data_IF_227329679620
#
_entry.id   IF_227329679620
#
_cell.length_a   1.000
_cell.length_b   1.000
_cell.length_c   1.000
_cell.angle_alpha   90.00
_cell.angle_beta   90.00
_cell.angle_gamma   90.00
#
_symmetry.space_group_name_H-M   'P 1'
#
loop_
_entity.id
_entity.type
_entity.pdbx_description
1 polymer ?
#
# COMPACT_ATOMS: atom_id res chain seq x y z
N UNK A 1 0.92 -25.65 -53.14
CA UNK A 1 0.88 -24.86 -52.39
C UNK A 1 0.44 -24.63 -51.17
N UNK A 2 1.52 -23.80 -50.82
CA UNK A 2 1.24 -24.07 -49.23
C UNK A 2 2.15 -22.64 -48.44
N UNK A 3 0.98 -21.87 -48.28
CA UNK A 3 1.19 -20.50 -47.18
C UNK A 3 0.40 -20.27 -46.27
N UNK A 4 0.43 -21.11 -45.02
CA UNK A 4 0.69 -20.52 -44.15
C UNK A 4 -0.23 -19.46 -43.79
N UNK A 5 -1.32 -19.69 -42.34
CA UNK A 5 -1.75 -18.54 -41.94
C UNK A 5 -0.78 -17.79 -40.84
N UNK A 6 -1.31 -16.27 -40.79
CA UNK A 6 -0.84 -15.58 -40.00
C UNK A 6 -1.69 -15.87 -38.46
N UNK A 7 -1.20 -16.03 -37.32
CA UNK A 7 -1.65 -15.60 -36.25
C UNK A 7 -1.18 -14.13 -35.86
N UNK A 8 -1.93 -13.18 -35.69
CA UNK A 8 -1.58 -12.29 -35.27
C UNK A 8 -1.69 -12.10 -33.91
N UNK A 9 -0.64 -12.21 -32.87
CA UNK A 9 -0.03 -12.24 -31.91
C UNK A 9 0.22 -10.65 -31.29
N UNK A 10 -0.51 -9.44 -30.89
CA UNK A 10 -0.90 -8.70 -30.59
C UNK A 10 -0.26 -8.46 -29.71
N UNK A 11 1.25 -8.51 -29.06
CA UNK A 11 2.31 -7.87 -27.96
C UNK A 11 2.12 -6.48 -28.22
N UNK A 12 1.56 -6.09 -27.10
CA UNK A 12 1.37 -4.55 -27.08
C UNK A 12 1.96 -4.45 -24.99
N UNK A 13 3.75 -4.42 -25.26
CA UNK A 13 4.23 -3.45 -25.36
C UNK A 13 4.40 -2.71 -23.92
N UNK A 14 5.61 -3.46 -23.41
CA UNK A 14 6.55 -3.15 -21.88
C UNK A 14 6.16 -1.97 -21.97
N UNK A 15 6.02 -1.67 -20.15
CA UNK A 15 6.53 -0.47 -19.32
C UNK A 15 6.01 0.75 -19.31
N UNK A 16 5.31 1.25 -18.03
CA UNK A 16 5.75 2.27 -17.19
C UNK A 16 6.38 2.14 -15.54
N UNK A 17 7.46 1.48 -15.94
CA UNK A 17 8.10 1.70 -14.79
C UNK A 17 8.37 3.42 -14.42
N UNK A 18 7.46 3.75 -13.59
CA UNK A 18 7.51 5.53 -13.15
C UNK A 18 8.62 5.31 -12.40
N UNK A 19 10.04 5.20 -12.54
CA UNK A 19 11.32 5.83 -11.91
C UNK A 19 11.33 7.30 -11.63
N UNK A 20 10.35 7.52 -10.72
CA UNK A 20 10.99 8.95 -9.81
C UNK A 20 12.16 8.79 -8.92
N UNK A 21 13.01 9.53 -9.45
CA UNK A 21 14.65 9.52 -9.14
C UNK A 21 14.00 10.73 -8.06
N UNK A 22 13.74 10.25 -6.83
CA UNK A 22 14.30 11.51 -5.79
C UNK A 22 15.77 11.12 -4.92
N UNK A 23 16.90 12.18 -4.99
CA UNK A 23 17.99 12.24 -4.98
C UNK A 23 17.76 12.91 -3.32
N UNK A 24 17.88 12.27 -2.40
CA UNK A 24 17.98 12.84 -1.15
C UNK A 24 18.81 12.18 -0.25
N UNK A 25 19.77 12.74 -0.12
CA UNK A 25 21.39 11.95 1.07
C UNK A 25 20.96 12.56 2.47
N UNK A 26 20.68 11.49 3.39
CA UNK A 26 20.32 11.88 4.73
C UNK A 26 20.02 10.75 5.05
N UNK A 27 21.71 10.06 6.06
CA UNK A 27 21.73 9.41 6.84
C UNK A 27 21.30 9.40 8.36
N UNK A 28 21.22 7.95 8.68
CA UNK A 28 20.77 8.22 10.25
C UNK A 28 19.27 7.54 9.78
N UNK A 29 18.83 6.37 10.85
CA UNK A 29 19.33 5.61 12.03
C UNK A 29 18.39 4.96 12.74
N UNK A 30 18.45 3.44 13.19
CA UNK A 30 17.36 3.07 14.03
C UNK A 30 16.44 2.01 13.21
N UNK A 31 16.28 0.73 13.21
CA UNK A 31 15.03 0.09 13.06
C UNK A 31 14.88 -0.43 14.26
N UNK A 32 14.11 0.66 14.98
CA UNK A 32 13.29 0.05 15.69
C UNK A 32 11.44 0.29 15.46
N UNK A 33 11.50 -1.13 15.33
CA UNK A 33 10.26 -1.83 14.49
C UNK A 33 9.27 -1.36 15.00
N UNK A 34 8.30 -0.43 15.08
CA UNK A 34 7.39 0.38 16.47
C UNK A 34 6.13 -0.36 15.27
N UNK A 35 5.02 -0.50 15.97
CA UNK A 35 4.11 -0.94 15.07
C UNK A 35 3.48 0.01 14.02
N UNK A 36 3.44 1.58 14.19
CA UNK A 36 3.38 2.80 13.55
C UNK A 36 4.41 2.68 12.44
N UNK A 37 5.78 2.50 12.38
CA UNK A 37 6.73 1.91 11.37
C UNK A 37 5.90 0.81 10.32
N UNK A 38 5.17 0.03 10.36
CA UNK A 38 5.40 -1.39 10.26
C UNK A 38 3.64 -1.10 9.19
N UNK A 39 3.00 -0.30 10.33
CA UNK A 39 1.66 0.38 9.32
C UNK A 39 2.35 1.01 7.85
N UNK A 40 3.02 1.89 8.41
CA UNK A 40 3.11 2.98 7.05
C UNK A 40 4.01 2.59 6.48
N UNK A 41 4.48 1.22 6.55
CA UNK A 41 5.32 0.70 5.38
C UNK A 41 4.28 -0.06 4.68
N UNK A 42 3.23 -0.69 5.00
CA UNK A 42 2.04 -0.93 4.84
C UNK A 42 1.36 -0.56 3.84
N UNK A 43 0.95 0.79 4.31
CA UNK A 43 0.28 2.13 3.47
C UNK A 43 0.96 2.53 2.35
N UNK A 44 2.87 2.66 2.93
CA UNK A 44 3.35 3.46 1.42
C UNK A 44 3.79 2.19 0.41
N UNK A 45 3.46 1.25 0.41
CA UNK A 45 3.59 0.28 -0.27
C UNK A 45 2.08 -0.28 -1.34
N UNK A 46 0.79 -0.25 -0.62
CA UNK A 46 -0.28 -0.43 -1.34
C UNK A 46 -1.04 0.65 -1.78
N UNK A 47 -0.64 2.06 -1.31
CA UNK A 47 -1.11 3.91 -1.61
C UNK A 47 -0.08 3.98 -3.02
N UNK A 48 1.66 4.02 -3.02
CA UNK A 48 2.24 3.47 -3.89
C UNK A 48 2.65 5.77 -3.49
N UNK A 49 3.16 5.77 -2.40
CA UNK A 49 3.04 7.24 -1.68
C UNK A 49 4.37 7.03 -0.90
N UNK A 50 4.84 7.99 -0.41
CA UNK A 50 6.07 8.38 -0.04
C UNK A 50 6.47 7.97 1.90
N UNK A 51 6.81 7.16 2.21
CA UNK A 51 6.64 6.97 3.65
C UNK A 51 7.67 8.23 4.32
N UNK A 52 7.71 8.68 4.02
CA UNK A 52 7.87 10.28 4.71
C UNK A 52 6.07 11.33 4.84
N UNK A 53 5.63 11.41 3.89
CA UNK A 53 4.95 11.65 3.36
C UNK A 53 3.39 11.18 4.50
N UNK A 54 3.55 9.70 4.96
CA UNK A 54 2.38 9.18 5.65
C UNK A 54 2.32 9.71 7.36
N UNK A 55 1.72 10.48 7.37
CA UNK A 55 1.16 10.97 9.14
C UNK A 55 -0.32 10.57 9.96
N UNK A 56 -0.64 11.15 10.57
CA UNK A 56 -1.69 10.89 11.46
C UNK A 56 -2.65 11.40 10.89
N UNK A 57 -2.68 12.59 9.89
CA UNK A 57 -3.49 13.43 9.02
C UNK A 57 -4.00 12.51 7.80
N UNK A 58 -3.20 11.21 7.12
CA UNK A 58 -3.13 10.38 6.07
C UNK A 58 -4.72 9.86 6.11
N UNK A 59 -5.41 9.74 5.07
CA UNK A 59 -7.27 9.30 5.61
C UNK A 59 -7.31 9.09 4.34
N UNK A 60 -8.29 8.16 3.90
CA UNK A 60 -9.27 7.81 2.75
C UNK A 60 -9.61 9.45 1.94
N UNK A 61 -9.51 10.15 2.43
CA UNK A 61 -10.16 11.77 2.16
C UNK A 61 -9.15 12.70 1.10
N UNK A 62 -8.26 12.44 2.19
CA UNK A 62 -7.05 13.34 1.88
C UNK A 62 -5.55 12.60 0.61
N UNK A 63 -6.07 11.28 0.63
CA UNK A 63 -5.28 10.58 -0.28
C UNK A 63 -5.77 10.19 -1.51
N UNK A 64 -5.59 10.62 -2.44
CA UNK A 64 -6.63 10.31 -3.99
C UNK A 64 -6.31 8.61 -4.65
N UNK A 65 -5.13 8.13 -3.93
CA UNK A 65 -4.29 6.82 -4.42
C UNK A 65 -5.39 5.83 -2.97
N UNK A 66 -5.96 6.69 -2.39
CA UNK A 66 -6.45 5.69 -1.44
C UNK A 66 -8.07 5.27 -1.83
N UNK A 67 -8.22 4.77 -2.43
CA UNK A 67 -9.56 3.96 -3.66
C UNK A 67 -10.20 2.64 -2.23
N UNK A 68 -11.42 2.31 -3.04
CA UNK A 68 -11.99 1.56 -2.54
C UNK A 68 -11.47 0.02 -2.77
N UNK A 69 -10.15 -0.57 -3.62
CA UNK A 69 -9.52 -1.15 -4.04
C UNK A 69 -8.14 -1.42 -3.07
N UNK A 70 -7.90 0.44 -3.15
CA UNK A 70 -6.50 -0.49 -2.34
C UNK A 70 -6.84 -0.40 -0.79
N UNK A 71 -8.05 0.26 -0.57
CA UNK A 71 -8.51 0.06 1.31
C UNK A 71 -8.48 -1.49 1.16
N UNK A 72 -9.26 -2.20 0.31
CA UNK A 72 -9.15 -3.81 0.38
C UNK A 72 -7.91 -4.38 1.01
N UNK A 73 -7.19 -3.88 -0.08
CA UNK A 73 -6.05 -4.59 -0.15
C UNK A 73 -5.06 -4.19 1.12
N UNK A 74 -5.16 -3.27 1.48
CA UNK A 74 -4.47 -2.78 2.71
C UNK A 74 -5.12 -3.72 4.39
N UNK A 75 -6.09 -3.75 4.44
CA UNK A 75 -6.69 -4.94 5.23
C UNK A 75 -5.81 -6.25 5.38
N UNK A 76 -6.15 -6.73 3.98
CA UNK A 76 -5.83 -7.97 4.02
C UNK A 76 -4.12 -7.77 3.76
N UNK A 77 -3.45 -6.68 3.39
CA UNK A 77 -2.21 -6.77 4.40
C UNK A 77 -1.59 -6.92 5.48
N UNK A 78 -2.65 -6.21 5.68
CA UNK A 78 -2.36 -5.80 7.27
C UNK A 78 -2.83 -7.01 8.63
N UNK A 79 -3.95 -8.03 7.82
CA UNK A 79 -3.97 -9.11 8.35
C UNK A 79 -3.29 -10.44 8.38
N UNK A 80 -2.30 -10.19 7.26
CA UNK A 80 -1.14 -11.40 6.65
C UNK A 80 0.03 -10.62 7.90
N UNK A 81 0.19 -9.33 7.48
CA UNK A 81 1.49 -8.88 8.75
C UNK A 81 1.39 -9.23 9.58
N UNK A 82 0.58 -9.03 10.75
CA UNK A 82 0.00 -9.54 12.18
C UNK A 82 -0.57 -9.90 12.54
N UNK A 83 -0.85 -11.28 11.87
CA UNK A 83 -1.47 -12.52 12.13
C UNK A 83 -2.58 -12.38 13.03
N UNK A 84 -3.52 -11.24 12.12
CA UNK A 84 -4.85 -10.84 13.25
C UNK A 84 -6.03 -11.11 11.95
N UNK A 85 -7.65 -10.95 12.39
CA UNK A 85 -8.64 -10.92 11.53
C UNK A 85 -9.26 -9.75 11.90
N UNK A 86 -10.06 -8.82 10.96
CA UNK A 86 -10.74 -7.86 11.14
C UNK A 86 -12.10 -8.24 11.14
N UNK A 87 -13.28 -7.52 11.53
CA UNK A 87 -14.50 -7.42 11.18
C UNK A 87 -14.53 -6.61 10.42
N UNK A 88 -16.28 -6.55 9.54
CA UNK A 88 -16.70 -5.35 8.67
C UNK A 88 -16.92 -4.76 9.63
N UNK A 89 -17.30 -4.28 11.23
CA UNK A 89 -17.42 -3.18 11.83
C UNK A 89 -15.89 -2.62 11.86
N UNK A 90 -14.77 -2.91 11.85
CA UNK A 90 -13.62 -2.69 12.01
C UNK A 90 -13.06 -2.35 10.62
N UNK A 91 -13.26 -3.12 9.74
CA UNK A 91 -12.91 -2.76 8.41
C UNK A 91 -13.86 -1.20 7.93
N UNK A 92 -14.81 -0.82 7.79
CA UNK A 92 -15.69 0.70 7.82
C UNK A 92 -14.66 1.55 8.78
N UNK A 93 -14.21 1.19 10.35
CA UNK A 93 -13.67 2.36 10.56
C UNK A 93 -12.25 3.07 10.94
N UNK A 94 -11.73 1.78 9.47
CA UNK A 94 -10.45 2.61 9.27
C UNK A 94 -10.13 3.40 8.15
N UNK A 95 -10.29 4.54 8.61
CA UNK A 95 -10.39 5.49 7.45
C UNK A 95 -9.43 6.17 7.76
N UNK A 96 -8.28 6.26 8.45
CA UNK A 96 -6.99 7.10 8.41
C UNK A 96 -6.24 5.84 9.28
N UNK A 97 -4.88 6.89 8.94
CA UNK A 97 -3.78 6.21 9.30
C UNK A 97 -3.67 5.50 10.89
N UNK A 98 -4.07 6.75 11.73
CA UNK A 98 -4.24 6.60 13.15
C UNK A 98 -5.19 5.54 13.83
N UNK A 99 -6.64 5.64 12.94
CA UNK A 99 -7.32 4.59 13.53
C UNK A 99 -6.69 3.28 13.34
N UNK A 100 -6.28 2.98 11.62
CA UNK A 100 -5.63 1.68 11.64
C UNK A 100 -4.52 0.86 13.05
N UNK A 101 -4.01 1.85 12.93
CA UNK A 101 -2.61 1.98 14.61
C UNK A 101 -3.78 1.39 15.50
N UNK A 102 -4.84 2.50 16.07
CA UNK A 102 -5.24 1.74 17.24
C UNK A 102 -6.22 1.22 17.21
N UNK A 103 -6.70 0.35 15.99
CA UNK A 103 -7.72 -0.90 15.90
C UNK A 103 -6.25 -2.23 16.04
N UNK A 104 -5.25 -1.75 15.15
CA UNK A 104 -4.61 -3.13 15.00
C UNK A 104 -3.72 -3.20 16.93
N UNK A 105 -3.42 -2.12 17.29
CA UNK A 105 -2.77 -2.11 18.44
C UNK A 105 -4.08 -2.61 19.94
N UNK A 106 -5.05 -2.28 19.43
CA UNK A 106 -6.17 -3.33 20.34
C UNK A 106 -6.40 -4.43 19.70
N UNK A 107 -5.40 -5.42 18.69
CA UNK A 107 -5.80 -7.10 18.51
C UNK A 107 -4.72 -7.68 19.11
N UNK A 108 -3.44 -6.62 19.05
CA UNK A 108 -2.12 -7.59 19.80
C UNK A 108 -2.54 -7.50 21.44
#
# INVERSE_FOLDING_TARGET
>A
MATSRPCKTSALSRVVHNCRRVNAARGRRLMDVTLDETVKRVLADILNIDFNEINDETSTQNTESWDSANHIQLVAALEQEFSITFDVAEFESMLSFADIVAIVQSKL
#
